data_IF_823783544064
#
_entry.id   IF_823783544064
#
_cell.length_a   1.000
_cell.length_b   1.000
_cell.length_c   1.000
_cell.angle_alpha   90.00
_cell.angle_beta   90.00
_cell.angle_gamma   90.00
#
_symmetry.space_group_name_H-M   'P 1'
#
loop_
_entity.id
_entity.type
_entity.pdbx_description
1 polymer ?
#
# COMPACT_ATOMS: atom_id res chain seq x y z
N UNK A 1 -10.57 -21.91 -20.54
CA UNK A 1 -9.56 -22.80 -20.08
C UNK A 1 -9.27 -22.87 -18.69
N UNK A 2 -9.02 -23.92 -17.87
CA UNK A 2 -8.64 -23.86 -16.63
C UNK A 2 -6.86 -23.83 -16.34
N UNK A 3 -6.43 -23.03 -15.33
CA UNK A 3 -5.23 -22.77 -14.88
C UNK A 3 -4.40 -24.10 -14.46
N UNK A 4 -3.32 -24.15 -15.68
CA UNK A 4 -2.36 -25.04 -15.19
C UNK A 4 -1.47 -24.80 -13.80
N UNK A 5 -1.00 -25.76 -13.02
CA UNK A 5 -0.76 -25.64 -11.74
C UNK A 5 1.16 -24.93 -11.90
N UNK A 6 1.48 -24.52 -12.75
CA UNK A 6 2.61 -23.73 -12.54
C UNK A 6 2.25 -22.22 -12.95
N UNK A 7 0.95 -21.76 -14.28
CA UNK A 7 0.75 -20.41 -14.11
C UNK A 7 0.50 -20.16 -12.68
N UNK A 8 -0.65 -21.16 -12.14
CA UNK A 8 -0.85 -20.89 -10.78
C UNK A 8 0.66 -20.31 -9.90
N UNK A 9 1.32 -21.43 -10.03
CA UNK A 9 2.54 -20.88 -8.99
C UNK A 9 3.18 -19.58 -9.30
N UNK A 10 3.40 -19.57 -10.94
CA UNK A 10 4.44 -18.20 -11.15
C UNK A 10 3.80 -16.60 -11.10
N UNK A 11 1.96 -16.96 -11.04
CA UNK A 11 1.02 -15.87 -10.81
C UNK A 11 1.12 -15.47 -9.18
N UNK A 12 1.69 -16.67 -8.24
CA UNK A 12 1.83 -16.12 -7.20
C UNK A 12 3.26 -16.15 -6.53
N UNK A 13 4.21 -16.07 -7.30
CA UNK A 13 5.50 -15.39 -7.42
C UNK A 13 5.72 -14.24 -6.76
N UNK A 14 6.31 -13.95 -5.97
CA UNK A 14 6.08 -12.38 -5.34
C UNK A 14 5.39 -11.83 -5.03
N UNK A 15 4.34 -12.74 -4.14
CA UNK A 15 3.74 -12.39 -3.31
C UNK A 15 3.46 -11.91 -2.08
N UNK A 16 2.82 -10.82 -1.95
CA UNK A 16 2.95 -10.23 -0.36
C UNK A 16 1.79 -10.62 0.45
N UNK A 17 1.72 -9.62 1.77
CA UNK A 17 1.08 -10.25 2.84
C UNK A 17 0.46 -8.82 3.61
N UNK A 18 -0.69 -8.55 4.11
CA UNK A 18 -1.39 -7.58 4.90
C UNK A 18 -1.54 -8.03 5.96
N UNK A 19 -1.09 -6.97 7.30
CA UNK A 19 -0.96 -7.20 8.43
C UNK A 19 -1.71 -5.82 9.16
N UNK A 20 -2.89 -5.90 10.13
CA UNK A 20 -2.84 -4.23 11.19
C UNK A 20 -2.48 -4.57 12.44
N UNK A 21 -1.86 -3.48 12.89
CA UNK A 21 -1.30 -3.99 13.97
C UNK A 21 -2.00 -4.62 15.71
N UNK A 22 -3.27 -4.54 15.18
CA UNK A 22 -3.95 -5.94 15.86
C UNK A 22 -4.03 -6.73 15.60
N UNK A 23 -3.90 -7.44 14.24
CA UNK A 23 -3.68 -8.59 13.86
C UNK A 23 -2.00 -9.01 14.28
N UNK A 24 -1.41 -8.49 14.05
CA UNK A 24 0.25 -8.68 14.34
C UNK A 24 0.64 -8.94 16.17
N UNK A 25 -0.71 -8.71 16.86
CA UNK A 25 0.07 -9.37 18.18
C UNK A 25 -0.65 -10.24 18.91
N UNK A 26 -1.80 -10.88 17.53
CA UNK A 26 -2.10 -12.53 17.78
C UNK A 26 -1.13 -13.60 17.10
N UNK A 27 -0.20 -12.58 16.28
CA UNK A 27 0.57 -13.93 15.82
C UNK A 27 2.08 -13.86 16.90
N UNK A 28 2.35 -14.79 17.13
CA UNK A 28 3.22 -15.48 18.36
C UNK A 28 4.94 -14.87 17.47
N UNK A 29 5.08 -15.41 16.38
CA UNK A 29 6.21 -15.24 15.61
C UNK A 29 5.78 -15.28 13.46
N UNK A 30 5.94 -14.30 13.04
CA UNK A 30 6.07 -14.15 11.63
C UNK A 30 7.29 -15.53 10.58
N UNK A 31 8.11 -15.40 11.51
CA UNK A 31 9.66 -15.89 10.92
C UNK A 31 8.89 -17.75 11.19
N UNK A 32 7.65 -18.35 11.82
CA UNK A 32 7.24 -19.39 12.20
C UNK A 32 6.76 -19.54 10.88
N UNK A 33 5.31 -18.62 10.43
CA UNK A 33 4.78 -18.73 9.24
C UNK A 33 5.47 -18.45 8.37
N UNK A 34 6.16 -17.74 8.00
CA UNK A 34 6.44 -16.77 6.91
C UNK A 34 8.02 -16.91 6.33
N UNK A 35 8.08 -16.80 4.83
CA UNK A 35 9.39 -17.24 4.67
C UNK A 35 10.53 -16.27 4.96
N UNK A 36 12.02 -16.18 5.27
CA UNK A 36 12.80 -14.92 4.93
C UNK A 36 12.44 -13.90 3.58
N UNK A 37 12.22 -13.28 4.11
CA UNK A 37 11.86 -12.13 3.31
C UNK A 37 10.57 -11.62 2.48
N UNK A 38 9.94 -12.18 3.05
CA UNK A 38 8.60 -12.06 2.32
C UNK A 38 8.22 -10.48 3.12
N UNK A 39 7.29 -9.53 2.04
CA UNK A 39 6.92 -8.42 1.84
C UNK A 39 5.43 -8.75 2.75
N UNK A 40 5.34 -7.75 3.68
CA UNK A 40 4.05 -7.36 4.72
C UNK A 40 4.36 -6.38 4.95
N UNK A 41 2.90 -5.48 4.39
CA UNK A 41 2.35 -4.36 4.63
C UNK A 41 1.46 -4.35 5.24
N UNK A 42 2.09 -2.83 6.35
CA UNK A 42 1.44 -3.15 7.51
C UNK A 42 0.31 -1.72 7.66
N UNK A 43 -0.71 -1.79 8.23
CA UNK A 43 -2.06 -1.06 8.04
C UNK A 43 -1.56 0.16 8.65
N UNK A 44 -2.01 1.26 8.41
CA UNK A 44 -2.63 2.58 9.19
C UNK A 44 -4.16 2.95 9.29
N UNK A 45 -4.58 2.60 10.28
CA UNK A 45 -6.63 3.04 10.26
C UNK A 45 -6.39 3.71 10.83
N UNK A 46 -7.72 4.13 10.93
CA UNK A 46 -8.30 5.57 11.72
C UNK A 46 -7.95 5.20 13.16
N UNK A 47 -7.35 6.18 13.87
CA UNK A 47 -7.35 6.51 15.17
C UNK A 47 -6.74 5.36 15.65
N UNK A 48 -5.82 4.48 15.00
CA UNK A 48 -4.68 3.38 15.40
C UNK A 48 -3.22 4.81 15.97
N UNK A 49 -2.77 4.10 16.99
CA UNK A 49 -1.23 5.38 16.94
C UNK A 49 -0.41 5.06 16.40
N UNK A 50 0.25 5.93 15.35
CA UNK A 50 1.24 5.77 14.53
C UNK A 50 2.80 4.89 14.72
N UNK A 51 2.29 4.97 16.14
CA UNK A 51 3.80 4.46 16.59
C UNK A 51 3.55 2.63 16.63
N UNK A 52 2.23 2.71 16.57
CA UNK A 52 1.45 0.87 16.81
C UNK A 52 2.30 0.01 15.49
N UNK A 53 2.01 1.31 14.04
CA UNK A 53 3.01 0.75 13.03
C UNK A 53 4.06 0.54 12.80
N UNK A 54 5.06 1.61 13.84
CA UNK A 54 6.78 1.64 13.69
C UNK A 54 7.01 0.37 14.57
N UNK A 55 5.88 -0.33 15.63
CA UNK A 55 6.56 -1.04 16.28
C UNK A 55 6.54 -2.26 15.70
N UNK A 56 5.42 -3.32 14.48
CA UNK A 56 5.27 -4.13 14.35
C UNK A 56 6.24 -3.67 12.62
N UNK A 57 6.33 -2.48 12.13
CA UNK A 57 7.61 -2.57 11.06
C UNK A 57 8.77 -3.16 11.73
N UNK A 58 9.36 -2.74 12.68
CA UNK A 58 10.57 -3.19 13.68
C UNK A 58 9.95 -4.39 13.60
N UNK A 59 9.36 -5.15 14.58
CA UNK A 59 9.44 -6.41 14.59
C UNK A 59 9.31 -7.20 13.36
N UNK A 60 8.97 -7.10 12.29
CA UNK A 60 8.85 -7.49 10.88
C UNK A 60 10.29 -7.52 10.70
N UNK A 61 10.92 -6.75 10.54
CA UNK A 61 12.53 -6.70 10.07
C UNK A 61 12.95 -7.48 10.92
N UNK A 62 12.89 -7.50 12.47
CA UNK A 62 13.92 -8.14 13.01
C UNK A 62 13.69 -9.80 13.35
N UNK A 63 12.59 -9.77 12.68
CA UNK A 63 11.76 -11.62 12.59
C UNK A 63 11.91 -12.00 10.95
N UNK A 64 13.33 -10.92 9.70
CA UNK A 64 13.51 -11.24 8.91
C UNK A 64 12.20 -10.93 7.72
N UNK A 65 11.48 -9.80 7.98
CA UNK A 65 10.42 -9.93 6.43
C UNK A 65 10.64 -8.33 6.28
N UNK A 66 10.23 -8.19 5.40
CA UNK A 66 10.28 -6.62 4.44
C UNK A 66 9.27 -5.78 4.75
N UNK A 67 9.03 -5.11 5.87
CA UNK A 67 8.16 -4.49 6.05
C UNK A 67 7.54 -3.76 5.15
N UNK A 68 6.52 -3.11 4.83
CA UNK A 68 6.03 -1.66 4.34
C UNK A 68 4.69 -1.12 4.40
N UNK A 69 5.29 -0.04 5.40
CA UNK A 69 4.10 0.29 6.64
C UNK A 69 3.11 1.74 5.14
N UNK A 70 2.06 1.57 6.23
CA UNK A 70 1.25 2.65 5.26
C UNK A 70 1.40 4.20 5.59
N UNK A 71 1.28 4.38 4.51
CA UNK A 71 0.96 6.12 4.95
C UNK A 71 -0.46 6.73 4.45
N UNK A 72 -0.96 6.55 5.42
CA UNK A 72 -2.74 7.55 5.28
C UNK A 72 -2.68 8.75 5.42
N UNK A 73 -2.82 9.40 4.34
CA UNK A 73 -2.35 11.68 3.86
C UNK A 73 -3.67 11.56 5.03
N UNK A 74 -4.64 11.46 4.61
CA UNK A 74 -5.57 12.36 5.66
C UNK A 74 -5.65 11.80 7.15
N UNK A 75 -4.68 10.97 7.31
CA UNK A 75 -4.59 10.30 9.05
C UNK A 75 -3.81 11.07 9.93
N UNK A 76 -2.29 11.98 9.04
CA UNK A 76 -1.67 12.39 9.29
C UNK A 76 -1.96 13.72 9.53
N UNK A 77 -1.00 14.31 10.87
CA UNK A 77 -1.42 15.96 10.99
C UNK A 77 -0.30 16.86 10.06
N UNK A 78 0.57 16.49 9.27
CA UNK A 78 1.44 17.31 8.98
C UNK A 78 2.76 16.72 8.30
N UNK A 79 3.25 17.58 7.88
CA UNK A 79 4.90 16.82 7.07
C UNK A 79 5.99 16.49 8.30
N UNK A 80 5.73 17.41 9.08
CA UNK A 80 6.60 16.89 10.33
C UNK A 80 6.58 15.71 11.20
N UNK A 81 5.36 15.29 11.25
CA UNK A 81 5.14 13.60 11.75
C UNK A 81 5.23 12.88 10.77
N UNK A 82 5.17 13.53 9.26
CA UNK A 82 5.67 12.23 8.64
C UNK A 82 7.01 12.41 8.37
N UNK A 83 7.57 13.19 8.50
CA UNK A 83 9.17 13.15 8.49
C UNK A 83 9.29 12.42 9.49
N UNK A 84 8.75 12.75 11.05
CA UNK A 84 9.38 11.96 12.24
C UNK A 84 9.41 9.91 11.85
N UNK A 85 7.61 9.67 11.20
CA UNK A 85 7.58 8.54 11.02
C UNK A 85 8.35 8.13 9.78
N UNK A 86 9.11 8.78 8.93
CA UNK A 86 9.69 8.11 7.85
C UNK A 86 11.43 7.81 8.49
N UNK A 87 11.86 8.78 9.30
CA UNK A 87 13.09 8.72 9.44
C UNK A 87 13.00 7.38 11.01
N UNK A 88 11.97 6.95 11.52
CA UNK A 88 11.50 5.94 12.14
C UNK A 88 11.80 4.82 11.82
N UNK A 89 11.18 4.59 10.63
CA UNK A 89 10.82 3.60 10.06
C UNK A 89 12.40 3.34 9.20
N UNK A 90 13.15 4.18 8.47
CA UNK A 90 14.53 3.95 8.15
C UNK A 90 15.28 3.04 9.70
N UNK A 91 15.46 3.96 10.69
CA UNK A 91 16.41 3.74 11.61
C UNK A 91 15.85 2.61 12.58
N UNK A 92 15.14 1.85 12.60
CA UNK A 92 13.81 0.92 13.22
C UNK A 92 14.29 -0.46 12.54
N UNK A 93 13.95 -0.33 11.13
CA UNK A 93 13.41 -1.26 10.06
C UNK A 93 14.34 -1.36 8.97
N UNK A 94 15.07 -0.07 8.51
CA UNK A 94 15.42 0.05 7.08
C UNK A 94 14.81 -0.05 6.17
N UNK A 95 13.43 0.29 6.34
CA UNK A 95 12.43 0.23 5.35
C UNK A 95 13.13 1.38 4.05
N UNK A 96 12.24 0.09 3.11
CA UNK A 96 13.12 1.32 1.36
C UNK A 96 11.80 0.89 0.64
N UNK A 97 10.13 0.49 1.29
CA UNK A 97 9.46 0.74 0.39
C UNK A 97 8.20 0.96 1.19
N UNK A 98 7.11 2.15 1.14
CA UNK A 98 5.76 3.05 1.41
C UNK A 98 4.36 1.91 0.84
N UNK A 99 3.28 2.34 1.22
CA UNK A 99 2.15 2.11 0.69
C UNK A 99 1.92 3.33 0.71
N UNK A 100 1.36 4.26 0.10
CA UNK A 100 1.05 6.16 0.38
C UNK A 100 -0.78 5.78 -0.16
N UNK A 101 -1.64 6.08 0.82
CA UNK A 101 -3.09 6.04 0.53
C UNK A 101 -3.95 7.05 0.98
N UNK A 102 -5.06 7.39 0.25
CA UNK A 102 -5.79 8.55 0.99
C UNK A 102 -6.28 8.39 2.31
N UNK A 103 -6.32 6.86 2.82
CA UNK A 103 -7.20 7.31 3.84
C UNK A 103 -8.38 7.25 4.31
N UNK A 104 -9.12 6.29 4.78
CA UNK A 104 -10.47 6.42 5.29
C UNK A 104 -11.30 7.56 6.14
N UNK A 105 -11.02 8.43 6.04
CA UNK A 105 -11.38 9.51 7.63
C UNK A 105 -11.99 10.56 6.59
N UNK A 106 -13.43 10.75 7.49
CA UNK A 106 -14.58 11.63 6.28
C UNK A 106 -14.04 12.99 6.48
N UNK A 107 -13.38 13.70 7.20
CA UNK A 107 -12.16 14.90 7.29
C UNK A 107 -10.65 14.58 7.72
N UNK A 108 -9.59 14.86 7.11
CA UNK A 108 -8.70 15.11 7.25
C UNK A 108 -8.29 15.49 8.76
N UNK A 109 -7.51 14.47 9.39
CA UNK A 109 -6.97 15.15 10.86
C UNK A 109 -6.16 16.35 10.64
N UNK A 110 -5.44 16.78 9.15
CA UNK A 110 -4.46 17.34 9.47
C UNK A 110 -4.18 18.02 7.65
N UNK A 111 -2.63 18.34 7.63
CA UNK A 111 -2.24 18.72 6.25
C UNK A 111 -2.92 18.63 5.16
N UNK A 112 -3.07 16.77 4.97
CA UNK A 112 -3.26 16.47 3.94
C UNK A 112 -4.60 15.48 3.45
N UNK A 113 -5.14 16.28 2.29
CA UNK A 113 -6.26 16.12 1.77
C UNK A 113 -5.83 14.37 0.86
N UNK A 114 -5.28 14.18 0.26
CA UNK A 114 -4.77 13.23 -0.52
C UNK A 114 -3.52 12.48 -1.08
N UNK A 115 -3.29 11.47 -1.14
CA UNK A 115 -1.81 10.39 -1.52
C UNK A 115 -0.66 11.39 -2.04
N UNK A 116 -1.13 12.18 -3.05
CA UNK A 116 -0.28 13.19 -3.91
C UNK A 116 0.25 14.10 -2.94
N UNK A 117 -0.14 14.50 -2.33
CA UNK A 117 0.07 15.72 -1.24
C UNK A 117 1.47 15.09 -0.43
N UNK A 118 1.22 13.69 -0.11
CA UNK A 118 2.34 12.91 0.66
C UNK A 118 3.60 13.07 -0.89
N UNK A 119 3.60 12.53 -1.82
CA UNK A 119 4.49 12.01 -2.66
C UNK A 119 5.37 13.44 -3.09
N UNK A 120 4.55 14.65 -3.34
CA UNK A 120 4.75 15.64 -3.69
C UNK A 120 5.72 16.31 -2.16
N UNK A 121 5.67 16.01 -1.10
CA UNK A 121 6.61 16.56 -0.42
C UNK A 121 8.18 16.42 -0.51
N UNK A 122 8.67 15.43 -1.28
CA UNK A 122 10.14 14.85 -1.14
C UNK A 122 10.77 14.37 -0.39
N UNK A 123 9.49 13.89 0.92
CA UNK A 123 10.16 13.72 2.46
C UNK A 123 10.29 11.70 2.46
N UNK A 124 10.00 11.29 1.27
CA UNK A 124 10.05 9.73 1.11
C UNK A 124 11.71 9.69 0.40
N UNK A 125 12.05 10.55 -0.52
CA UNK A 125 13.16 10.60 -1.40
C UNK A 125 14.32 11.05 -0.10
N UNK A 126 14.02 12.34 0.38
CA UNK A 126 14.96 12.53 1.52
C UNK A 126 15.37 11.34 2.89
N UNK A 127 14.35 10.50 2.73
CA UNK A 127 14.50 9.51 3.79
C UNK A 127 15.04 8.35 2.52
N UNK A 128 15.29 8.34 1.63
CA UNK A 128 16.20 7.58 0.55
C UNK A 128 15.09 5.95 0.23
N UNK A 129 13.67 6.82 0.49
CA UNK A 129 12.60 5.42 0.35
C UNK A 129 12.09 5.87 -1.47
N UNK A 130 12.93 4.77 -2.66
CA UNK A 130 12.08 5.48 -3.35
C UNK A 130 11.61 4.80 -4.57
N UNK A 131 10.75 3.38 -3.24
CA UNK A 131 9.68 2.50 -4.09
C UNK A 131 8.20 3.32 -3.12
N UNK A 132 6.96 3.29 -3.72
CA UNK A 132 6.09 3.31 -2.97
C UNK A 132 5.02 2.40 -3.75
N UNK A 133 4.05 2.07 -3.35
CA UNK A 133 2.61 1.80 -3.82
C UNK A 133 1.70 2.90 -3.38
N UNK A 134 0.74 2.50 -4.58
CA UNK A 134 -0.67 3.71 -4.39
C UNK A 134 -1.48 2.51 -4.23
N UNK A 135 -2.77 2.97 -3.98
CA UNK A 135 -4.37 2.73 -4.14
C UNK A 135 -4.41 2.29 -5.83
N UNK A 136 -5.25 1.67 -5.69
CA UNK A 136 -5.92 1.47 -6.76
C UNK A 136 -7.78 1.06 -6.92
N UNK A 137 -8.52 0.99 -7.62
CA UNK A 137 -9.81 0.75 -7.56
C UNK A 137 -10.56 -0.11 -8.33
N UNK A 138 -10.10 -0.93 -9.01
CA UNK A 138 -11.18 -1.43 -9.92
C UNK A 138 -12.34 -1.54 -9.86
N UNK A 139 -13.33 -1.26 -8.87
CA UNK A 139 -15.26 -1.03 -8.20
C UNK A 139 -14.92 0.51 -8.23
N UNK A 140 -14.13 1.05 -8.20
CA UNK A 140 -13.95 2.52 -8.12
C UNK A 140 -14.26 2.77 -6.38
N UNK A 141 -14.48 4.43 -6.36
CA UNK A 141 -14.58 4.68 -4.68
C UNK A 141 -15.61 5.47 -4.73
N UNK A 142 -16.74 4.94 -3.33
CA UNK A 142 -17.69 5.82 -3.11
C UNK A 142 -17.79 7.30 -2.65
N UNK A 143 -16.04 7.43 -2.59
CA UNK A 143 -15.73 8.77 -1.67
C UNK A 143 -15.11 9.57 -2.69
N UNK A 144 -14.72 9.84 -4.12
CA UNK A 144 -13.99 10.08 -5.08
C UNK A 144 -14.27 9.52 -6.73
N UNK A 145 -14.80 10.58 -7.43
CA UNK A 145 -15.34 10.44 -8.66
C UNK A 145 -14.56 9.62 -10.01
N UNK A 146 -15.23 8.88 -10.60
CA UNK A 146 -13.99 8.68 -11.89
C UNK A 146 -13.31 9.29 -12.74
N UNK A 147 -13.56 10.68 -12.68
CA UNK A 147 -12.73 11.48 -13.34
C UNK A 147 -11.76 11.49 -12.38
N UNK A 148 -12.11 12.17 -10.97
CA UNK A 148 -10.76 12.66 -9.92
C UNK A 148 -9.51 10.71 -10.18
N UNK A 149 -10.42 9.78 -9.92
CA UNK A 149 -9.79 8.45 -9.49
C UNK A 149 -8.34 8.31 -10.72
N UNK A 150 -9.37 8.71 -12.51
CA UNK A 150 -8.14 8.55 -13.52
C UNK A 150 -7.23 10.21 -13.47
N UNK A 151 -7.40 10.94 -12.77
CA UNK A 151 -6.60 12.03 -12.65
C UNK A 151 -5.52 12.08 -11.70
N UNK A 152 -5.85 11.41 -10.91
CA UNK A 152 -4.93 11.21 -9.84
C UNK A 152 -3.82 10.08 -10.66
N UNK A 153 -4.80 9.14 -10.92
CA UNK A 153 -3.72 7.97 -11.69
C UNK A 153 -3.07 8.37 -12.39
N UNK A 154 -3.37 9.22 -13.51
CA UNK A 154 -2.43 9.84 -14.30
C UNK A 154 -1.27 10.56 -13.76
N UNK A 155 -1.14 11.58 -12.85
CA UNK A 155 -0.95 12.39 -11.68
C UNK A 155 0.35 11.65 -11.43
N UNK A 156 0.24 10.10 -10.88
CA UNK A 156 0.76 9.32 -10.06
C UNK A 156 2.24 8.72 -11.21
N UNK A 157 1.63 8.49 -12.36
CA UNK A 157 2.63 8.05 -13.21
C UNK A 157 3.05 8.96 -13.76
N UNK A 158 3.29 9.97 -14.07
CA UNK A 158 3.88 11.47 -14.09
C UNK A 158 4.65 11.90 -13.07
N UNK A 159 4.43 11.59 -11.80
CA UNK A 159 5.24 12.23 -10.54
C UNK A 159 5.94 10.28 -10.91
N UNK A 160 5.77 9.65 -10.86
CA UNK A 160 7.04 8.28 -11.08
C UNK A 160 8.08 8.47 -12.09
N UNK A 161 7.70 8.94 -13.36
CA UNK A 161 8.76 9.34 -14.34
C UNK A 161 9.14 10.69 -13.76
N UNK A 162 8.95 11.68 -13.85
CA UNK A 162 9.36 12.98 -13.10
C UNK A 162 10.31 13.16 -11.79
N UNK A 163 9.96 12.50 -11.21
CA UNK A 163 11.10 11.98 -10.10
C UNK A 163 11.94 10.90 -9.72
N UNK A 164 12.04 9.97 -10.70
CA UNK A 164 12.28 8.73 -11.00
C UNK A 164 12.38 7.71 -10.00
N UNK A 165 11.01 7.71 -9.31
CA UNK A 165 10.70 6.95 -8.13
C UNK A 165 9.86 5.70 -8.38
N UNK A 166 9.99 4.65 -8.08
CA UNK A 166 9.49 3.22 -8.72
C UNK A 166 8.33 2.96 -8.05
N UNK A 167 6.70 3.02 -8.81
CA UNK A 167 5.97 3.26 -8.27
C UNK A 167 5.02 2.17 -8.66
N UNK A 168 4.04 1.58 -8.02
CA UNK A 168 3.10 0.67 -8.70
C UNK A 168 1.85 0.60 -7.80
N UNK A 169 0.90 0.00 -8.98
CA UNK A 169 -0.22 0.36 -8.05
C UNK A 169 -0.29 -1.19 -6.93
N UNK A 170 -1.38 -0.97 -6.02
CA UNK A 170 -1.78 -1.83 -5.07
C UNK A 170 -3.53 -1.63 -5.08
N UNK A 171 -4.26 -2.80 -5.78
CA UNK A 171 -5.78 -2.80 -5.68
C UNK A 171 -6.14 -3.03 -4.50
N UNK A 172 -7.71 -2.43 -4.07
CA UNK A 172 -8.72 -2.74 -3.62
C UNK A 172 -8.55 -4.27 -3.59
N UNK A 173 -8.95 -4.85 -2.64
CA UNK A 173 -9.28 -6.34 -2.63
C UNK A 173 -10.89 -6.38 -3.94
N UNK A 174 -10.90 -7.49 -4.39
CA UNK A 174 -11.63 -7.78 -5.49
C UNK A 174 -12.17 -9.40 -5.63
N UNK A 175 -13.47 -9.44 -5.59
CA UNK A 175 -13.79 -11.05 -5.37
C UNK A 175 -14.28 -11.52 -7.12
N UNK A 176 -13.94 -10.54 -7.94
CA UNK A 176 -14.62 -10.65 -9.38
C UNK A 176 -13.71 -10.48 -10.59
N UNK A 177 -12.59 -11.18 -10.87
CA UNK A 177 -12.00 -11.76 -12.33
C UNK A 177 -11.95 -10.84 -13.19
N UNK A 178 -13.29 -10.75 -13.75
CA UNK A 178 -13.60 -10.15 -14.59
C UNK A 178 -13.20 -8.37 -14.51
N UNK A 179 -14.01 -7.99 -13.12
CA UNK A 179 -13.95 -6.59 -13.01
C UNK A 179 -12.21 -6.04 -12.83
N UNK A 180 -11.68 -6.69 -12.32
CA UNK A 180 -10.60 -5.97 -12.45
C UNK A 180 -9.89 -6.15 -13.86
N UNK A 181 -9.95 -7.40 -14.40
CA UNK A 181 -9.33 -7.36 -16.18
C UNK A 181 -9.79 -5.97 -16.74
N UNK A 182 -10.94 -5.83 -16.57
CA UNK A 182 -11.45 -4.38 -17.70
C UNK A 182 -11.38 -3.52 -16.89
N UNK A 183 -10.99 -3.03 -15.72
CA UNK A 183 -10.54 -2.16 -15.10
C UNK A 183 -9.17 -2.37 -15.33
N UNK A 184 -8.06 -3.16 -15.64
CA UNK A 184 -6.71 -2.92 -15.67
C UNK A 184 -6.76 -2.77 -17.30
N UNK A 185 -7.36 -3.23 -18.13
CA UNK A 185 -7.56 -2.63 -19.71
C UNK A 185 -7.58 -1.23 -19.69
N UNK A 186 -8.84 -0.63 -19.30
CA UNK A 186 -8.99 0.94 -19.03
C UNK A 186 -7.92 1.44 -18.67
N UNK A 187 -7.24 0.84 -17.56
CA UNK A 187 -6.39 1.88 -17.02
C UNK A 187 -5.24 2.09 -18.19
N UNK A 188 -5.01 1.09 -18.29
CA UNK A 188 -3.61 0.86 -19.33
C UNK A 188 -4.02 1.74 -20.91
N UNK A 189 -5.01 1.37 -21.08
CA UNK A 189 -5.72 2.13 -22.07
C UNK A 189 -5.51 3.94 -21.95
N UNK A 190 -5.67 4.35 -20.99
CA UNK A 190 -5.71 5.78 -20.48
C UNK A 190 -4.26 6.38 -20.16
N UNK A 191 -3.83 5.09 -20.23
CA UNK A 191 -1.68 5.52 -20.19
C UNK A 191 -1.07 5.09 -18.86
N UNK A 192 -1.77 4.36 -18.49
CA UNK A 192 -1.03 4.05 -17.03
C UNK A 192 0.25 2.70 -17.57
N UNK A 193 1.09 3.28 -17.16
CA UNK A 193 2.30 2.70 -17.07
C UNK A 193 2.92 1.74 -15.93
N UNK A 194 2.38 2.16 -14.62
CA UNK A 194 2.37 1.65 -13.11
C UNK A 194 2.46 0.31 -13.26
N UNK A 195 3.35 -1.03 -12.92
CA UNK A 195 3.22 -1.75 -12.37
C UNK A 195 1.80 -2.44 -11.57
N UNK A 196 1.19 -3.12 -11.93
CA UNK A 196 -0.51 -3.28 -10.96
C UNK A 196 -0.14 -5.13 -10.01
N UNK A 197 -0.15 -4.44 -8.71
CA UNK A 197 -0.57 -5.89 -8.05
C UNK A 197 -1.93 -5.92 -7.17
N UNK A 198 -2.38 -6.93 -7.63
CA UNK A 198 -3.90 -7.40 -7.24
C UNK A 198 -3.96 -7.84 -5.75
N UNK A 199 -4.86 -7.34 -5.16
CA UNK A 199 -5.12 -6.95 -4.04
C UNK A 199 -6.19 -8.74 -3.57
N UNK A 200 -5.88 -9.63 -2.95
CA UNK A 200 -6.76 -10.38 -2.92
C UNK A 200 -7.29 -10.57 -1.58
N UNK A 201 -8.58 -10.72 -1.27
CA UNK A 201 -9.24 -11.24 0.34
C UNK A 201 -8.72 -11.92 1.07
N UNK A 202 -8.12 -12.41 2.17
CA UNK A 202 -8.03 -13.44 2.70
C UNK A 202 -9.13 -14.45 3.06
N UNK A 203 -9.21 -15.34 3.65
CA UNK A 203 -10.73 -15.86 4.21
C UNK A 203 -11.21 -15.22 4.93
N UNK A 204 -12.72 -14.52 4.06
CA UNK A 204 -13.70 -13.69 4.56
C UNK A 204 -15.03 -14.68 5.75
N UNK A 205 -15.66 -14.02 6.05
CA UNK A 205 -16.73 -14.30 6.71
C UNK A 205 -18.02 -13.42 5.91
N UNK A 206 -18.87 -13.82 5.81
CA UNK A 206 -20.15 -12.91 5.21
C UNK A 206 -20.11 -11.51 6.51
N UNK A 207 -19.83 -11.56 7.42
CA UNK A 207 -19.66 -10.35 8.45
C UNK A 207 -18.25 -9.35 8.37
N UNK A 208 -17.43 -9.86 7.41
CA UNK A 208 -16.72 -9.22 6.88
C UNK A 208 -16.21 -9.27 5.86
N UNK A 209 -17.36 -9.19 4.95
CA UNK A 209 -17.40 -8.70 3.26
C UNK A 209 -18.02 -7.39 3.49
#
# INVERSE_FOLDING_TARGET
MAASIQQIRQAAEGWSIEVTPAGATKIDSFAACLAPGTTVNVTFLPGSDPLETVAVTKRLHNEGMKAVPHLAARSLRDADQLDTLLAAYRAEAGVDEVLVIGGGVDKPVGAFDNSMQILETGLLQKHGIMTAGVAGHPEGSPDISEAEIADALAAKNAFAKREGMTLYIETQFCFEAPIVLEWEKRVRAAGNELPIRIGIPGPATIKTL
#
